data_IF_199873598746
#
_entry.id   IF_199873598746
#
_cell.length_a   1.000
_cell.length_b   1.000
_cell.length_c   1.000
_cell.angle_alpha   90.00
_cell.angle_beta   90.00
_cell.angle_gamma   90.00
#
_symmetry.space_group_name_H-M   'P 1'
#
loop_
_entity.id
_entity.type
_entity.pdbx_description
1 polymer ?
#
# COMPACT_ATOMS: atom_id res chain seq x y z
N UNK A 1 18.78 12.01 11.69
CA UNK A 1 17.86 10.79 12.39
C UNK A 1 16.98 11.00 11.06
N UNK A 2 16.53 9.13 10.98
CA UNK A 2 15.73 8.91 9.92
C UNK A 2 14.32 9.62 9.96
N UNK A 3 13.68 9.76 8.87
CA UNK A 3 12.31 10.49 8.68
C UNK A 3 11.38 8.95 9.30
N UNK A 4 10.61 9.90 10.37
CA UNK A 4 9.55 8.43 10.68
C UNK A 4 8.58 8.97 9.63
N UNK A 5 7.29 8.08 9.93
CA UNK A 5 6.00 7.83 9.29
C UNK A 5 5.32 9.84 8.93
N UNK A 6 5.11 10.61 10.48
CA UNK A 6 4.53 11.95 10.46
C UNK A 6 5.17 12.68 8.86
N UNK A 7 6.73 12.76 8.91
CA UNK A 7 7.45 13.42 8.10
C UNK A 7 6.87 13.58 6.57
N UNK A 8 6.82 11.74 6.43
CA UNK A 8 5.84 11.48 4.91
C UNK A 8 4.41 11.38 5.12
N UNK A 9 3.09 11.64 5.83
CA UNK A 9 2.64 12.17 6.11
C UNK A 9 2.31 13.51 5.40
N UNK A 10 3.12 14.76 5.79
CA UNK A 10 3.44 16.05 5.16
C UNK A 10 3.73 15.66 4.26
N UNK A 11 4.01 15.16 3.21
CA UNK A 11 4.19 15.33 1.87
C UNK A 11 2.92 14.67 1.09
N UNK A 12 2.03 14.19 1.94
CA UNK A 12 0.66 14.18 1.09
C UNK A 12 0.12 15.47 0.62
N UNK A 13 -0.77 15.72 -0.68
CA UNK A 13 -1.37 17.06 -0.86
C UNK A 13 -2.81 16.88 0.26
N UNK A 14 -2.91 18.47 0.31
CA UNK A 14 -4.26 18.39 1.39
C UNK A 14 -5.29 18.80 0.17
N UNK A 15 -6.58 17.71 -0.25
CA UNK A 15 -7.26 17.98 -0.87
C UNK A 15 -8.55 18.78 -0.28
N UNK A 16 -8.71 19.63 0.70
CA UNK A 16 -9.42 20.34 1.30
C UNK A 16 -9.39 21.96 1.17
N UNK A 17 -9.98 23.04 0.68
CA UNK A 17 -9.93 24.37 0.07
C UNK A 17 -9.29 24.87 1.45
N UNK A 18 -8.52 25.73 0.92
CA UNK A 18 -7.96 26.98 2.32
C UNK A 18 -8.43 27.39 3.48
N UNK A 19 -9.94 27.86 2.95
CA UNK A 19 -10.56 28.49 4.11
C UNK A 19 -11.48 27.81 4.87
N UNK A 20 -11.18 26.54 5.00
CA UNK A 20 -11.98 25.60 5.87
C UNK A 20 -11.19 24.54 6.96
N UNK A 21 -9.52 24.40 6.38
CA UNK A 21 -8.86 23.33 6.86
C UNK A 21 -8.87 23.83 8.70
N UNK A 22 -9.54 22.95 9.73
CA UNK A 22 -9.20 22.95 10.86
C UNK A 22 -7.94 22.43 11.72
N UNK A 23 -7.67 21.13 11.15
CA UNK A 23 -6.38 20.68 11.22
C UNK A 23 -5.51 20.15 10.41
N UNK A 24 -4.18 20.08 10.55
CA UNK A 24 -3.53 19.50 9.75
C UNK A 24 -3.89 17.63 8.49
N UNK A 25 -3.77 18.15 7.29
CA UNK A 25 -4.30 16.42 6.80
C UNK A 25 -3.45 15.56 7.69
N UNK A 26 -2.17 15.64 7.86
CA UNK A 26 -1.56 14.86 8.72
C UNK A 26 -1.60 14.25 9.51
N UNK A 27 -2.30 14.84 10.64
CA UNK A 27 -2.79 14.46 12.01
C UNK A 27 -4.18 13.96 11.82
N UNK A 28 -4.91 14.04 10.95
CA UNK A 28 -6.37 12.81 10.60
C UNK A 28 -5.47 11.59 9.85
N UNK A 29 -4.76 11.89 9.07
CA UNK A 29 -4.31 10.54 8.68
C UNK A 29 -3.43 10.02 9.28
N UNK A 30 -2.73 10.00 10.71
CA UNK A 30 -2.02 9.59 11.85
C UNK A 30 -3.30 8.75 12.52
N UNK A 31 -4.36 9.81 12.41
CA UNK A 31 -5.18 9.36 13.64
C UNK A 31 -6.25 8.02 12.79
N UNK A 32 -6.40 8.18 11.51
CA UNK A 32 -6.79 7.25 10.84
C UNK A 32 -6.57 6.11 10.63
N UNK A 33 -4.72 5.93 10.57
CA UNK A 33 -3.81 4.89 10.45
C UNK A 33 -4.02 4.43 11.97
N UNK A 34 -3.57 5.03 13.31
CA UNK A 34 -4.19 4.46 14.54
C UNK A 34 -5.36 3.76 15.08
N UNK A 35 -6.26 4.29 14.11
CA UNK A 35 -7.63 4.05 14.62
C UNK A 35 -8.10 2.31 14.14
N UNK A 36 -6.89 2.30 12.85
CA UNK A 36 -7.10 1.11 11.81
C UNK A 36 -6.19 0.11 12.69
N UNK A 37 -5.11 0.38 13.00
CA UNK A 37 -3.99 -0.13 13.86
C UNK A 37 -4.98 -0.77 15.11
N UNK A 38 -5.79 0.19 15.65
CA UNK A 38 -6.60 -0.76 16.88
C UNK A 38 -7.81 -1.20 16.32
N UNK A 39 -7.87 -1.73 15.00
CA UNK A 39 -8.99 -2.74 14.80
C UNK A 39 -10.17 -1.83 14.55
N UNK A 40 -10.21 -0.96 14.15
CA UNK A 40 -11.50 -0.22 13.84
C UNK A 40 -11.40 0.20 11.98
N UNK A 41 -11.68 -1.00 11.30
CA UNK A 41 -12.25 -0.48 9.80
C UNK A 41 -13.38 -0.31 9.40
N UNK A 42 -14.45 0.75 10.00
CA UNK A 42 -15.14 1.56 9.62
C UNK A 42 -15.29 2.69 9.73
N UNK A 43 -15.69 3.55 9.65
CA UNK A 43 -15.91 4.88 9.35
C UNK A 43 -16.55 5.17 10.88
N UNK A 44 -17.47 4.58 11.68
CA UNK A 44 -18.64 4.75 12.61
C UNK A 44 -17.58 4.05 14.05
N UNK A 45 -16.70 2.97 13.28
CA UNK A 45 -15.18 2.58 14.53
C UNK A 45 -14.29 3.60 14.41
N UNK A 46 -14.43 4.19 13.80
CA UNK A 46 -12.99 5.18 13.70
C UNK A 46 -13.73 6.29 14.51
N UNK A 47 -14.36 6.90 14.00
CA UNK A 47 -15.47 7.87 15.11
C UNK A 47 -15.19 7.41 16.43
N UNK A 48 -15.44 6.57 17.08
CA UNK A 48 -15.74 6.08 18.09
C UNK A 48 -14.30 5.94 18.91
N UNK A 49 -13.38 5.50 17.79
CA UNK A 49 -11.88 5.65 18.55
C UNK A 49 -11.42 6.82 19.02
N UNK A 50 -11.83 8.08 17.59
CA UNK A 50 -11.54 9.30 18.03
C UNK A 50 -12.13 9.98 19.38
N UNK A 51 -13.31 9.45 19.27
CA UNK A 51 -14.23 9.73 20.80
C UNK A 51 -13.54 9.09 22.28
N UNK A 52 -13.00 8.40 22.14
CA UNK A 52 -12.78 7.63 23.43
C UNK A 52 -11.44 7.96 23.94
N UNK A 53 -10.53 8.68 22.42
CA UNK A 53 -9.07 8.88 22.73
C UNK A 53 -8.94 10.56 22.69
N UNK A 54 -10.12 11.46 22.26
CA UNK A 54 -10.14 12.47 22.12
C UNK A 54 -9.35 13.62 22.95
N UNK A 55 -9.22 13.32 24.40
CA UNK A 55 -8.13 14.29 24.89
C UNK A 55 -6.55 14.27 24.51
N UNK A 56 -6.40 12.69 24.57
CA UNK A 56 -4.91 12.39 24.69
C UNK A 56 -4.63 12.82 22.71
N UNK A 57 -5.55 12.69 22.08
CA UNK A 57 -5.33 12.96 20.36
C UNK A 57 -5.42 14.61 20.46
N UNK A 58 -6.31 15.42 21.08
CA UNK A 58 -5.83 16.53 21.06
C UNK A 58 -4.65 17.55 21.69
N UNK A 59 -4.37 16.46 22.49
CA UNK A 59 -3.27 17.12 23.67
C UNK A 59 -2.04 16.99 22.50
N UNK A 60 -1.77 15.40 22.28
CA UNK A 60 -0.52 14.58 21.80
C UNK A 60 -0.03 15.04 20.35
N UNK A 61 -1.32 15.63 19.30
CA UNK A 61 -1.28 16.06 18.37
C UNK A 61 -1.40 17.45 18.08
N UNK A 62 -1.70 18.65 19.16
CA UNK A 62 -1.31 19.74 19.15
C UNK A 62 -2.82 20.21 17.97
N UNK A 63 -4.05 19.54 18.35
CA UNK A 63 -4.75 20.19 17.00
C UNK A 63 -5.62 21.19 16.95
N UNK A 64 -5.22 21.99 16.04
CA UNK A 64 -5.41 23.39 16.21
C UNK A 64 -6.70 24.28 16.65
N UNK A 65 -7.85 23.86 17.10
CA UNK A 65 -8.97 24.39 17.75
C UNK A 65 -9.28 23.57 18.88
N UNK A 66 -8.24 22.47 19.35
CA UNK A 66 -8.63 21.78 20.24
C UNK A 66 -9.65 20.58 20.03
N UNK A 67 -10.44 20.53 19.14
CA UNK A 67 -11.04 19.78 18.84
C UNK A 67 -10.49 18.31 17.90
N UNK A 68 -11.23 17.09 18.23
CA UNK A 68 -10.83 15.90 17.08
C UNK A 68 -12.11 15.72 16.22
N UNK A 69 -11.30 15.45 14.93
CA UNK A 69 -12.41 14.96 13.75
C UNK A 69 -13.40 14.33 13.53
N UNK A 70 -14.45 15.13 13.68
CA UNK A 70 -15.69 14.63 13.57
C UNK A 70 -15.75 13.37 12.04
N UNK A 71 -16.75 12.26 12.32
CA UNK A 71 -17.03 11.40 11.28
C UNK A 71 -17.21 12.21 9.95
N UNK A 72 -17.80 13.29 9.43
CA UNK A 72 -18.11 13.88 8.68
C UNK A 72 -16.71 14.36 7.78
N UNK A 73 -15.46 14.73 8.81
CA UNK A 73 -14.25 14.54 8.31
C UNK A 73 -13.33 14.38 7.75
N UNK A 74 -13.94 12.60 9.10
CA UNK A 74 -12.99 10.89 8.46
C UNK A 74 -13.36 11.15 7.03
N UNK A 75 -14.75 11.07 6.95
CA UNK A 75 -15.39 10.85 5.97
C UNK A 75 -14.97 11.29 4.37
N UNK A 76 -15.08 12.74 4.91
CA UNK A 76 -14.50 13.43 3.86
C UNK A 76 -13.25 13.22 3.22
N UNK A 77 -12.30 13.16 4.16
CA UNK A 77 -10.96 13.21 3.86
C UNK A 77 -10.75 12.04 3.00
N UNK A 78 -11.05 10.75 3.69
CA UNK A 78 -10.68 9.72 2.84
C UNK A 78 -11.70 9.12 1.43
N UNK A 79 -12.23 10.27 1.33
CA UNK A 79 -13.35 10.13 0.19
C UNK A 79 -12.45 10.96 -1.14
N UNK A 80 -11.41 11.96 -0.53
CA UNK A 80 -10.95 13.32 -1.29
C UNK A 80 -9.33 12.87 -1.59
N UNK A 81 -8.72 11.98 -0.28
CA UNK A 81 -7.56 12.25 -0.52
C UNK A 81 -6.71 11.67 -1.73
N UNK A 82 -5.77 11.83 -2.41
CA UNK A 82 -5.07 10.94 -3.66
C UNK A 82 -4.43 10.11 -3.28
N UNK A 83 -5.24 8.84 -3.41
CA UNK A 83 -4.50 7.14 -2.49
C UNK A 83 -3.25 7.02 -3.39
N UNK A 84 -2.94 7.80 -4.52
CA UNK A 84 -1.66 7.58 -5.14
C UNK A 84 -0.42 8.32 -4.47
N UNK A 85 -0.37 9.80 -4.09
CA UNK A 85 -0.07 10.24 -3.20
C UNK A 85 0.29 9.21 -1.71
N UNK A 86 -0.39 9.62 -1.33
CA UNK A 86 -0.61 8.53 -0.13
C UNK A 86 0.32 6.88 0.31
N UNK A 87 0.02 6.29 -0.79
CA UNK A 87 0.70 5.29 -0.88
C UNK A 87 2.17 5.43 -1.31
N UNK A 88 2.05 6.41 -2.10
CA UNK A 88 3.98 6.66 -2.73
C UNK A 88 4.77 6.89 -0.76
N UNK A 89 3.99 7.96 -0.12
CA UNK A 89 4.15 8.50 1.16
C UNK A 89 4.74 7.17 2.04
N UNK A 90 3.76 6.20 1.62
CA UNK A 90 4.10 4.87 2.86
C UNK A 90 4.80 4.09 1.78
N UNK A 91 4.96 3.95 0.81
CA UNK A 91 6.32 3.24 0.36
C UNK A 91 7.97 3.76 0.37
N UNK A 92 7.70 5.43 0.30
CA UNK A 92 9.16 5.47 0.70
C UNK A 92 9.01 5.94 2.22
N UNK A 93 8.43 5.53 3.24
CA UNK A 93 8.29 5.48 4.56
C UNK A 93 8.84 3.76 4.91
N UNK A 94 8.45 3.21 3.91
CA UNK A 94 8.70 1.67 4.31
C UNK A 94 9.66 1.42 4.01
N UNK A 95 10.39 1.77 2.91
CA UNK A 95 11.92 1.83 2.29
C UNK A 95 12.83 2.26 3.23
N UNK A 96 12.89 3.29 4.06
CA UNK A 96 13.64 3.51 5.02
C UNK A 96 13.91 2.86 6.03
N UNK A 97 12.14 1.98 6.41
CA UNK A 97 12.74 0.94 7.63
C UNK A 97 13.33 -0.46 7.22
N UNK A 98 13.41 -0.86 6.14
CA UNK A 98 14.08 -1.72 5.40
C UNK A 98 15.06 -1.99 4.71
N UNK A 99 16.13 -2.27 5.75
CA UNK A 99 17.09 -1.65 5.18
C UNK A 99 18.60 -3.02 5.12
N UNK A 100 17.92 -4.32 5.77
CA UNK A 100 18.51 -5.64 5.61
C UNK A 100 18.69 -5.94 4.01
N UNK A 101 20.17 -6.74 4.06
CA UNK A 101 20.50 -7.17 2.77
C UNK A 101 20.29 -8.23 2.76
N UNK A 102 20.39 -9.07 1.73
CA UNK A 102 20.06 -10.55 1.81
C UNK A 102 18.66 -11.12 2.34
N UNK A 103 17.87 -10.04 2.35
CA UNK A 103 16.50 -10.55 2.78
C UNK A 103 15.53 -11.38 1.64
N UNK A 104 14.58 -12.21 2.15
CA UNK A 104 13.56 -12.73 1.25
C UNK A 104 12.14 -11.69 1.22
N UNK A 105 11.88 -11.50 0.42
CA UNK A 105 10.80 -10.33 -0.32
C UNK A 105 10.06 -11.34 -1.18
N UNK A 106 8.83 -11.24 -0.61
CA UNK A 106 7.80 -11.96 -1.11
C UNK A 106 6.84 -11.01 -2.01
N UNK A 107 6.30 -11.39 -3.25
CA UNK A 107 4.81 -10.76 -3.87
C UNK A 107 3.88 -11.82 -3.49
N UNK A 108 2.70 -10.69 -3.32
CA UNK A 108 1.36 -11.27 -3.46
C UNK A 108 0.41 -9.94 -3.96
N UNK A 109 -0.26 -10.16 -4.49
CA UNK A 109 -2.26 -9.55 -5.18
C UNK A 109 -2.99 -10.48 -4.46
N UNK A 110 -3.78 -9.39 -3.42
CA UNK A 110 -4.87 -9.70 -2.76
C UNK A 110 -6.21 -8.84 -3.26
N UNK A 111 -7.01 -9.58 -3.94
CA UNK A 111 -8.47 -9.06 -4.56
C UNK A 111 -9.32 -8.29 -3.48
N UNK A 112 -9.52 -7.30 -3.74
CA UNK A 112 -10.82 -6.39 -2.52
C UNK A 112 -11.76 -6.91 -2.85
N UNK A 113 -12.54 -7.32 -1.78
CA UNK A 113 -13.73 -7.83 -1.77
C UNK A 113 -14.82 -6.30 -1.92
N UNK A 114 -16.35 -7.03 -3.12
CA UNK A 114 -16.75 -5.98 -3.53
C UNK A 114 -16.86 -5.09 -4.45
N UNK A 115 -15.33 -5.57 -5.52
CA UNK A 115 -14.78 -4.32 -6.20
C UNK A 115 -14.80 -5.31 -7.67
N UNK A 116 -16.10 -6.20 -8.10
CA UNK A 116 -15.79 -7.11 -8.76
C UNK A 116 -17.10 -6.41 -9.28
N UNK A 117 -16.73 -6.11 -11.20
CA UNK A 117 -17.74 -6.13 -12.14
C UNK A 117 -17.98 -6.77 -13.15
N UNK A 118 -18.83 -7.06 -13.66
CA UNK A 118 -19.00 -7.75 -14.97
C UNK A 118 -18.85 -9.28 -14.49
N UNK A 119 -19.10 -9.74 -13.34
CA UNK A 119 -18.70 -10.98 -12.37
C UNK A 119 -18.83 -12.19 -13.21
N UNK A 120 -20.12 -12.12 -14.40
CA UNK A 120 -20.50 -13.41 -15.48
C UNK A 120 -20.15 -13.57 -16.25
N UNK A 121 -19.20 -12.48 -17.01
CA UNK A 121 -19.18 -12.75 -18.28
C UNK A 121 -17.29 -12.24 -18.23
N UNK A 122 -16.65 -12.32 -19.69
CA UNK A 122 -15.15 -12.30 -19.79
C UNK A 122 -14.57 -11.02 -19.85
N UNK A 123 -15.56 -9.95 -19.52
CA UNK A 123 -15.46 -8.74 -18.91
C UNK A 123 -15.28 -8.34 -17.57
N UNK A 124 -15.29 -9.11 -16.75
CA UNK A 124 -14.90 -9.45 -15.66
C UNK A 124 -13.62 -8.39 -14.83
N UNK A 125 -13.95 -7.54 -14.22
CA UNK A 125 -13.07 -6.47 -13.79
C UNK A 125 -13.03 -6.79 -12.09
N UNK A 126 -11.91 -6.41 -11.61
CA UNK A 126 -11.89 -6.29 -9.98
C UNK A 126 -10.44 -5.44 -9.71
N UNK A 127 -10.40 -5.06 -8.59
CA UNK A 127 -9.26 -4.15 -8.06
C UNK A 127 -8.57 -5.23 -6.70
N UNK A 128 -7.38 -5.22 -6.90
CA UNK A 128 -6.49 -6.06 -6.15
C UNK A 128 -5.21 -5.19 -5.47
N UNK A 129 -4.72 -5.17 -4.32
CA UNK A 129 -3.73 -4.75 -3.56
C UNK A 129 -2.92 -5.60 -3.49
N UNK A 130 -1.70 -5.14 -4.78
CA UNK A 130 -0.36 -5.92 -4.51
C UNK A 130 1.01 -5.71 -4.11
N UNK A 131 1.77 -6.31 -2.94
CA UNK A 131 2.63 -5.81 -1.96
C UNK A 131 3.66 -6.59 -1.88
N UNK A 132 4.54 -5.85 -1.66
CA UNK A 132 6.11 -6.72 -1.61
C UNK A 132 6.15 -6.58 0.00
N UNK A 133 6.67 -7.67 0.56
CA UNK A 133 6.71 -8.12 1.84
C UNK A 133 8.13 -8.73 2.26
N UNK A 134 8.33 -8.44 3.62
CA UNK A 134 9.79 -8.92 3.70
C UNK A 134 9.71 -9.38 4.54
N UNK A 135 10.31 -10.72 4.83
CA UNK A 135 9.97 -11.92 5.73
C UNK A 135 10.99 -12.03 7.11
N UNK A 136 11.45 -11.68 6.70
CA UNK A 136 12.24 -11.87 8.25
C UNK A 136 12.04 -10.57 9.33
N UNK A 137 12.11 -9.49 8.33
CA UNK A 137 11.34 -8.33 9.76
C UNK A 137 10.28 -8.19 9.63
N UNK A 138 9.25 -8.95 8.73
CA UNK A 138 7.52 -9.08 9.08
C UNK A 138 6.47 -7.99 8.11
N UNK A 139 7.68 -6.90 7.66
CA UNK A 139 6.62 -5.88 6.72
C UNK A 139 6.37 -5.78 5.64
N UNK A 140 5.27 -5.20 5.44
CA UNK A 140 5.04 -4.71 3.71
C UNK A 140 6.65 -3.46 3.52
N UNK A 141 7.05 -4.02 2.23
CA UNK A 141 8.00 -2.66 1.66
C UNK A 141 7.27 -1.91 0.92
N UNK A 142 6.80 -2.75 -0.27
CA UNK A 142 5.68 -1.52 -1.19
C UNK A 142 4.53 -2.17 -0.90
N UNK A 143 3.94 -1.21 -1.99
CA UNK A 143 2.44 -1.47 -2.24
C UNK A 143 1.64 -0.86 -3.45
N UNK A 144 1.01 -1.33 -4.30
CA UNK A 144 0.53 -0.80 -5.44
C UNK A 144 -1.03 -1.20 -5.45
N UNK A 145 -1.79 -0.77 -5.82
CA UNK A 145 -3.35 -0.99 -6.19
C UNK A 145 -2.94 -1.77 -8.16
N UNK A 146 -3.48 -2.38 -7.98
CA UNK A 146 -4.05 -3.07 -9.70
C UNK A 146 -5.20 -3.23 -9.76
N UNK A 147 -5.34 -2.89 -11.27
CA UNK A 147 -6.98 -3.54 -12.07
C UNK A 147 -6.89 -4.29 -12.84
N UNK A 148 -7.51 -5.61 -12.95
CA UNK A 148 -7.11 -6.49 -13.38
C UNK A 148 -7.41 -6.81 -14.86
N UNK A 149 -8.45 -5.73 -15.03
CA UNK A 149 -8.26 -5.58 -16.70
C UNK A 149 -7.31 -4.65 -17.36
N UNK A 150 -6.29 -3.43 -16.55
CA UNK A 150 -5.18 -3.09 -17.55
C UNK A 150 -3.96 -3.83 -17.30
N UNK A 151 -3.94 -4.05 -16.45
CA UNK A 151 -2.21 -5.10 -16.08
C UNK A 151 -2.18 -5.88 -15.46
N UNK A 152 -1.00 -6.86 -15.55
CA UNK A 152 -0.84 -8.24 -14.69
C UNK A 152 -0.19 -7.92 -13.50
N UNK A 153 -0.77 -8.75 -12.26
CA UNK A 153 0.26 -9.05 -11.19
C UNK A 153 1.88 -8.75 -11.24
N UNK A 154 1.96 -9.74 -12.20
CA UNK A 154 3.51 -9.41 -12.74
C UNK A 154 4.28 -8.20 -13.14
N UNK A 155 3.23 -7.53 -13.47
CA UNK A 155 4.10 -6.16 -14.07
C UNK A 155 3.74 -5.54 -12.91
N UNK A 156 2.82 -5.18 -12.23
CA UNK A 156 2.89 -4.56 -10.78
C UNK A 156 4.01 -4.98 -10.02
N UNK A 157 4.50 -6.08 -9.17
CA UNK A 157 5.13 -6.54 -8.70
C UNK A 157 6.41 -6.28 -9.08
N UNK A 158 6.76 -6.41 -10.67
CA UNK A 158 8.44 -5.40 -11.40
C UNK A 158 8.35 -4.10 -11.27
N UNK A 159 6.99 -3.61 -11.59
CA UNK A 159 7.13 -2.08 -11.03
C UNK A 159 7.59 -1.54 -9.86
N UNK A 160 6.85 -2.29 -9.05
CA UNK A 160 7.51 -2.58 -7.33
C UNK A 160 9.25 -2.63 -7.65
N UNK A 161 9.17 -3.37 -7.62
CA UNK A 161 10.71 -4.04 -7.39
C UNK A 161 11.73 -3.11 -8.45
N UNK A 162 11.17 -2.45 -9.60
CA UNK A 162 12.20 -2.01 -10.12
C UNK A 162 11.97 0.18 -9.60
N UNK A 163 11.14 0.35 -8.68
CA UNK A 163 10.74 1.42 -7.26
C UNK A 163 11.97 1.20 -6.29
N UNK A 164 11.65 0.36 -5.97
CA UNK A 164 12.58 -0.10 -4.61
C UNK A 164 14.07 0.28 -4.55
N UNK A 165 14.92 -0.21 -6.20
CA UNK A 165 16.07 0.01 -5.99
C UNK A 165 16.98 -1.16 -5.33
N UNK A 166 16.32 -2.20 -4.87
CA UNK A 166 16.82 -3.45 -3.80
C UNK A 166 18.25 -4.18 -4.32
N UNK A 167 19.15 -4.27 -3.46
CA UNK A 167 20.40 -5.11 -4.24
C UNK A 167 20.84 -6.63 -3.30
N UNK A 168 21.14 -6.92 -3.82
CA UNK A 168 21.45 -8.32 -2.94
C UNK A 168 20.30 -8.87 -2.14
N UNK A 169 18.92 -8.77 -3.06
CA UNK A 169 17.07 -9.50 -2.40
C UNK A 169 17.36 -10.95 -2.61
N UNK A 170 16.42 -11.48 -2.08
CA UNK A 170 16.06 -12.91 -2.92
C UNK A 170 14.78 -12.75 -3.04
N UNK A 171 13.77 -12.84 -3.96
CA UNK A 171 12.78 -11.99 -4.17
C UNK A 171 12.07 -13.70 -4.03
N UNK A 172 10.75 -14.12 -3.70
CA UNK A 172 10.13 -15.50 -3.80
C UNK A 172 8.61 -15.12 -4.41
N UNK A 173 8.27 -15.90 -4.88
CA UNK A 173 6.86 -15.78 -5.71
C UNK A 173 5.71 -16.58 -5.37
N UNK A 174 4.77 -16.10 -4.27
CA UNK A 174 3.61 -16.99 -4.11
C UNK A 174 2.86 -17.20 -5.09
N UNK A 175 2.66 -16.39 -5.82
CA UNK A 175 1.45 -16.76 -7.08
C UNK A 175 2.04 -16.08 -8.36
N UNK A 176 2.34 -16.41 -9.50
CA UNK A 176 2.10 -16.31 -11.07
C UNK A 176 3.48 -15.69 -11.31
N UNK A 177 4.68 -16.73 -11.76
CA UNK A 177 5.45 -16.54 -12.67
C UNK A 177 6.21 -15.24 -13.42
N UNK A 178 7.18 -14.58 -12.38
CA UNK A 178 8.00 -14.31 -13.10
C UNK A 178 9.18 -15.08 -14.04
N UNK A 179 9.16 -15.10 -15.29
CA UNK A 179 10.10 -15.65 -15.94
C UNK A 179 11.92 -15.05 -15.91
N UNK A 180 12.60 -16.10 -16.32
CA UNK A 180 14.04 -15.91 -16.30
C UNK A 180 14.22 -14.34 -17.78
N UNK A 181 12.92 -14.18 -18.33
CA UNK A 181 12.91 -13.19 -19.49
C UNK A 181 12.68 -11.93 -18.35
N UNK A 182 11.31 -11.89 -17.59
CA UNK A 182 10.86 -11.12 -17.17
C UNK A 182 11.88 -10.34 -15.59
N UNK A 183 12.95 -10.87 -15.45
CA UNK A 183 14.17 -10.78 -14.51
C UNK A 183 14.87 -9.78 -14.88
N UNK A 184 14.68 -9.49 -16.77
CA UNK A 184 15.58 -8.70 -17.93
C UNK A 184 17.10 -8.95 -16.70
N UNK A 185 17.82 -8.17 -17.60
CA UNK A 185 19.73 -8.14 -17.52
C UNK A 185 19.41 -7.18 -16.13
N UNK A 186 19.28 -8.11 -14.79
CA UNK A 186 19.09 -7.30 -13.54
C UNK A 186 20.58 -7.42 -12.81
N UNK A 187 21.17 -6.24 -13.33
CA UNK A 187 22.41 -5.36 -12.80
C UNK A 187 22.66 -5.68 -11.70
N UNK A 188 21.48 -5.85 -10.92
CA UNK A 188 21.64 -5.42 -8.90
C UNK A 188 21.72 -6.40 -8.19
N UNK A 189 22.03 -7.92 -8.70
CA UNK A 189 22.41 -9.02 -8.13
C UNK A 189 21.45 -9.74 -7.24
N UNK A 190 20.55 -9.96 -7.70
CA UNK A 190 19.24 -10.24 -7.06
C UNK A 190 19.20 -11.65 -7.43
N UNK A 191 18.65 -12.72 -6.22
CA UNK A 191 18.42 -14.05 -6.89
C UNK A 191 16.83 -14.21 -6.84
N UNK A 192 16.38 -14.74 -7.65
CA UNK A 192 15.09 -15.22 -7.91
C UNK A 192 13.96 -16.58 -7.48
N UNK A 193 13.52 -16.61 -6.90
CA UNK A 193 12.88 -18.03 -6.88
C UNK A 193 11.25 -17.95 -7.13
N UNK A 194 10.92 -19.00 -8.22
CA UNK A 194 9.69 -18.86 -9.07
C UNK A 194 9.31 -20.09 -9.03
N UNK A 195 8.11 -20.23 -8.46
CA UNK A 195 7.31 -21.59 -8.55
C UNK A 195 6.80 -21.57 -10.25
N UNK A 196 6.89 -22.42 -11.03
CA UNK A 196 6.53 -22.77 -12.20
C UNK A 196 5.38 -23.37 -11.94
N UNK A 197 4.11 -22.66 -11.60
CA UNK A 197 2.76 -23.20 -12.14
C UNK A 197 1.79 -23.72 -13.72
N UNK A 198 2.12 -24.71 -13.78
CA UNK A 198 1.90 -25.49 -15.34
C UNK A 198 0.66 -24.70 -15.56
N UNK A 199 0.75 -23.70 -16.65
CA UNK A 199 -0.37 -23.66 -17.41
C UNK A 199 0.44 -22.63 -18.85
N UNK A 200 1.15 -23.56 -19.47
CA UNK A 200 1.64 -23.86 -21.13
C UNK A 200 0.84 -24.75 -21.84
N UNK A 201 0.21 -24.52 -22.74
CA UNK A 201 -0.39 -25.63 -23.97
C UNK A 201 0.41 -25.30 -24.89
N UNK A 202 1.52 -26.33 -25.07
CA UNK A 202 2.26 -26.75 -26.30
C UNK A 202 1.54 -26.97 -27.01
N UNK A 203 1.12 -26.44 -28.09
CA UNK A 203 0.57 -26.27 -29.20
C UNK A 203 1.76 -27.37 -30.00
N UNK A 204 1.86 -28.55 -30.14
CA UNK A 204 2.72 -28.75 -31.15
C UNK A 204 1.68 -28.74 -32.51
N UNK A 205 2.09 -28.56 -33.25
CA UNK A 205 2.09 -28.09 -34.53
C UNK A 205 1.52 -29.71 -35.51
N UNK A 206 0.67 -30.46 -35.37
CA UNK A 206 0.86 -31.49 -36.37
C UNK A 206 0.43 -30.96 -37.78
#
# INVERSE_FOLDING_TARGET
MSKNIVDYLKEVPDPREAQGSRDDLWQILLIIIMGIMSGKHTYRGLERFVERHRRNLIKQLALKQGTAPSYSTLRRIMIAVDYAKLNSAFNSWAQEQTRQTGEAIAGEGKSLRNTVSNADNNQQNFISMVSLFSQQQGVVVATAIMENKKESEISVIQQLLSQLKLENHVFYDGCITLSKEDSGDDKRNNDYIIKVKKSVKTTRGD
#
